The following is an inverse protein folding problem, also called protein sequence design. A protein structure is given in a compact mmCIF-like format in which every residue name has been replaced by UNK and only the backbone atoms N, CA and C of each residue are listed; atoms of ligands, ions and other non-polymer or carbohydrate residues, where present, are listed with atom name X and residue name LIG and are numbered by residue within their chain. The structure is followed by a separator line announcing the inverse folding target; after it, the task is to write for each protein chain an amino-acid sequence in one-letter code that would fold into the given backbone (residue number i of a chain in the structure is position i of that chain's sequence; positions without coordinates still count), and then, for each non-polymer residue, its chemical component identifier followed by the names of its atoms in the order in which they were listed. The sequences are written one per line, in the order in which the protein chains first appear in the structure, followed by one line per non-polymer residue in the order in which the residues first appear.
data_IF_136442063158
#
_entry.id   IF_136442063158
#
_cell.length_a   1.000
_cell.length_b   1.000
_cell.length_c   1.000
_cell.angle_alpha   90.00
_cell.angle_beta   90.00
_cell.angle_gamma   90.00
#
_symmetry.space_group_name_H-M   'P 1'
#
loop_
_entity.id
_entity.type
_entity.pdbx_description
1 polymer ?
#
# COMPACT_ATOMS: atom_id res chain seq x y z
N UNK A 1 -27.68 -17.41 9.87
CA UNK A 1 -28.37 -16.84 8.14
C UNK A 1 -28.20 -15.17 8.38
N UNK A 2 -28.63 -14.43 9.46
CA UNK A 2 -28.83 -13.16 9.78
C UNK A 2 -27.45 -12.72 9.97
N UNK A 3 -26.94 -13.06 10.48
CA UNK A 3 -25.49 -12.45 10.61
C UNK A 3 -24.48 -12.51 9.49
N UNK A 4 -24.71 -13.54 8.40
CA UNK A 4 -24.03 -13.53 7.50
C UNK A 4 -24.64 -12.26 6.39
N UNK A 5 -25.99 -11.97 6.21
CA UNK A 5 -26.53 -11.10 5.51
C UNK A 5 -25.96 -9.38 5.65
N UNK A 6 -26.12 -9.55 7.23
CA UNK A 6 -25.34 -8.12 7.93
C UNK A 6 -24.25 -7.86 7.41
N UNK A 7 -23.24 -8.72 7.47
CA UNK A 7 -22.03 -8.81 6.80
C UNK A 7 -21.57 -8.19 6.03
N UNK A 8 -22.54 -7.83 4.73
CA UNK A 8 -22.54 -7.83 3.46
C UNK A 8 -22.23 -6.48 3.20
N UNK A 9 -23.11 -5.55 4.42
CA UNK A 9 -22.93 -3.89 3.85
C UNK A 9 -21.49 -3.84 4.67
N UNK A 10 -20.80 -4.61 5.80
CA UNK A 10 -19.51 -4.43 5.71
C UNK A 10 -18.43 -4.36 5.08
N UNK A 11 -18.45 -4.88 4.22
CA UNK A 11 -17.61 -5.54 3.30
C UNK A 11 -17.33 -4.79 2.11
N UNK A 12 -16.00 -4.80 1.47
CA UNK A 12 -16.15 -4.18 0.14
C UNK A 12 -16.64 -4.65 -0.90
N UNK A 13 -17.52 -4.11 -1.82
CA UNK A 13 -18.33 -4.54 -2.82
C UNK A 13 -19.82 -3.59 -2.77
N UNK A 14 -20.22 -3.14 -1.64
CA UNK A 14 -21.17 -3.19 -1.39
C UNK A 14 -21.95 -1.38 -1.57
N UNK A 15 -21.19 -0.73 -1.59
CA UNK A 15 -21.67 0.69 -1.34
C UNK A 15 -21.25 1.57 -2.85
N UNK A 16 -22.03 1.91 -3.77
CA UNK A 16 -21.83 2.44 -4.64
C UNK A 16 -21.19 3.67 -4.54
N UNK A 17 -19.61 3.80 -5.27
CA UNK A 17 -19.35 4.93 -5.65
C UNK A 17 -18.64 5.12 -6.72
N UNK A 18 -18.01 6.97 -6.74
CA UNK A 18 -17.44 7.19 -8.26
C UNK A 18 -16.14 7.96 -8.13
N UNK A 19 -14.97 7.63 -9.08
CA UNK A 19 -13.60 8.23 -9.47
C UNK A 19 -14.18 9.57 -10.32
N UNK A 20 -13.22 10.51 -9.80
CA UNK A 20 -13.07 11.74 -10.72
C UNK A 20 -11.67 12.66 -10.62
N UNK A 21 -11.49 12.16 -11.82
CA UNK A 21 -11.30 11.59 -12.93
C UNK A 21 -11.19 9.79 -12.79
N UNK A 22 -11.92 9.37 -13.71
CA UNK A 22 -11.66 7.38 -13.27
C UNK A 22 -10.48 7.13 -13.70
N UNK A 23 -10.28 6.56 -13.03
CA UNK A 23 -8.83 5.11 -12.47
C UNK A 23 -8.46 4.69 -13.92
N UNK A 24 -6.77 4.99 -14.21
CA UNK A 24 -6.36 4.08 -15.39
C UNK A 24 -6.35 3.09 -14.59
N UNK A 25 -6.82 1.85 -15.39
CA UNK A 25 -6.44 0.71 -15.81
C UNK A 25 -7.34 -0.62 -14.68
N UNK A 26 -8.77 1.00 -13.49
CA UNK A 26 -9.16 0.10 -12.68
C UNK A 26 -10.47 -0.10 -13.03
N UNK A 27 -11.39 -1.01 -13.14
CA UNK A 27 -12.71 -1.30 -13.46
C UNK A 27 -13.91 -0.30 -12.88
N UNK A 28 -14.33 0.71 -13.60
CA UNK A 28 -15.49 1.16 -12.20
C UNK A 28 -16.92 0.33 -11.75
N UNK A 29 -16.87 -1.09 -11.86
CA UNK A 29 -17.55 -1.46 -10.79
C UNK A 29 -17.40 -1.79 -9.70
N UNK A 30 -18.09 -1.09 -9.15
CA UNK A 30 -18.09 -0.94 -7.80
C UNK A 30 -18.68 -2.18 -6.57
N UNK A 31 -19.61 -3.32 -7.58
CA UNK A 31 -20.01 -4.38 -7.10
C UNK A 31 -18.36 -5.73 -6.80
N UNK A 32 -17.47 -5.09 -6.07
CA UNK A 32 -16.21 -6.05 -6.26
C UNK A 32 -15.68 -6.18 -5.20
N UNK A 33 -16.49 -7.93 -4.70
CA UNK A 33 -15.56 -8.13 -3.22
C UNK A 33 -14.27 -8.40 -3.08
N UNK A 34 -14.51 -9.70 -2.57
CA UNK A 34 -12.91 -10.85 -2.40
C UNK A 34 -12.67 -11.55 -4.20
N UNK A 35 -11.71 -10.97 -4.42
CA UNK A 35 -10.84 -11.73 -5.85
C UNK A 35 -9.45 -12.49 -5.38
N UNK A 36 -9.35 -12.62 -6.39
CA UNK A 36 -7.89 -13.81 -6.82
C UNK A 36 -7.00 -12.42 -7.00
N UNK A 37 -5.94 -12.82 -5.80
CA UNK A 37 -4.87 -12.08 -5.97
C UNK A 37 -3.98 -12.08 -7.18
N UNK A 38 -4.01 -13.33 -7.31
CA UNK A 38 -3.38 -13.53 -9.40
C UNK A 38 -3.84 -12.72 -10.52
N UNK A 39 -4.70 -12.15 -9.92
CA UNK A 39 -5.15 -10.78 -11.32
C UNK A 39 -5.27 -11.25 -12.59
N UNK A 40 -5.69 -12.86 -12.55
CA UNK A 40 -5.79 -13.17 -14.14
C UNK A 40 -4.42 -13.82 -14.41
N UNK A 41 -3.55 -14.06 -13.83
CA UNK A 41 -2.53 -15.02 -14.17
C UNK A 41 -3.08 -16.19 -14.67
N UNK A 42 -2.37 -16.76 -15.42
CA UNK A 42 -2.88 -18.34 -16.03
C UNK A 42 -1.72 -19.10 -15.41
N UNK A 43 -1.99 -19.96 -14.72
CA UNK A 43 -1.01 -21.81 -14.57
C UNK A 43 -1.54 -22.50 -15.72
N UNK A 44 -0.24 -21.84 -16.85
CA UNK A 44 0.20 -23.06 -18.02
C UNK A 44 1.58 -23.44 -17.56
N UNK A 45 1.84 -24.72 -18.27
CA UNK A 45 2.50 -25.35 -17.32
C UNK A 45 4.10 -25.45 -18.72
N UNK A 46 3.97 -24.21 -19.54
CA UNK A 46 4.85 -23.57 -20.47
C UNK A 46 5.69 -21.93 -19.71
N UNK A 47 4.55 -21.65 -18.75
CA UNK A 47 4.49 -20.25 -18.03
C UNK A 47 5.37 -20.53 -16.66
N UNK A 48 5.90 -19.70 -16.15
CA UNK A 48 6.77 -19.25 -14.65
C UNK A 48 5.18 -20.07 -13.67
N UNK A 49 6.00 -21.35 -12.31
CA UNK A 49 4.95 -21.69 -11.97
C UNK A 49 4.82 -21.18 -10.43
N UNK A 50 3.81 -20.06 -10.84
CA UNK A 50 3.12 -19.22 -9.24
C UNK A 50 2.28 -20.10 -8.62
N UNK A 51 3.23 -20.72 -7.53
CA UNK A 51 2.91 -21.56 -6.59
C UNK A 51 2.12 -21.07 -5.12
N UNK A 52 1.63 -20.16 -5.35
CA UNK A 52 0.64 -19.45 -4.23
C UNK A 52 -0.70 -19.65 -4.03
N UNK A 53 -1.46 -19.09 -3.34
CA UNK A 53 -2.71 -19.35 -2.77
C UNK A 53 -3.27 -17.71 -2.10
N UNK A 54 -3.52 -16.66 -3.04
CA UNK A 54 -3.65 -15.17 -2.22
C UNK A 54 -5.05 -15.03 -2.71
N UNK A 55 -5.87 -13.84 -1.87
CA UNK A 55 -7.13 -13.20 -1.54
C UNK A 55 -6.78 -11.47 -1.50
N UNK A 56 -7.49 -11.12 -1.80
CA UNK A 56 -7.94 -9.37 -1.89
C UNK A 56 -8.45 -9.10 -2.03
N UNK A 57 -8.99 -7.48 -1.57
CA UNK A 57 -9.80 -6.76 -2.40
C UNK A 57 -9.09 -6.01 -3.17
N UNK A 58 -10.53 -5.16 -4.44
CA UNK A 58 -9.93 -4.06 -4.49
C UNK A 58 -9.65 -3.22 -4.22
N UNK A 59 -8.37 -2.34 -4.18
CA UNK A 59 -7.81 -1.37 -3.39
C UNK A 59 -8.68 -0.19 -3.05
N UNK A 60 -9.13 0.34 -4.24
CA UNK A 60 -10.52 1.34 -3.99
C UNK A 60 -12.06 1.02 -3.34
N UNK A 61 -12.75 -0.10 -3.78
CA UNK A 61 -13.13 -0.96 -3.07
C UNK A 61 -13.34 -0.93 -1.50
N UNK A 62 -12.03 -1.29 -0.96
CA UNK A 62 -11.45 -1.40 0.69
C UNK A 62 -11.57 -0.35 0.98
N UNK A 63 -11.23 0.85 0.47
CA UNK A 63 -11.15 2.34 0.71
C UNK A 63 -12.73 2.77 1.12
N UNK A 64 -13.32 2.61 -0.08
CA UNK A 64 -14.41 3.17 0.22
C UNK A 64 -15.41 2.61 1.33
N UNK A 65 -15.46 1.17 1.18
CA UNK A 65 -15.71 0.54 2.30
C UNK A 65 -15.44 1.00 4.22
N UNK A 66 -14.15 0.82 3.93
CA UNK A 66 -13.42 1.46 5.32
C UNK A 66 -13.68 2.79 4.95
N UNK A 67 -14.26 3.89 4.27
CA UNK A 67 -14.70 5.02 4.85
C UNK A 67 -16.02 4.76 5.05
N UNK A 68 -16.92 4.40 4.85
CA UNK A 68 -18.55 3.83 4.98
C UNK A 68 -18.37 3.66 6.59
N UNK A 69 -17.84 2.63 6.91
CA UNK A 69 -17.22 2.15 7.90
C UNK A 69 -16.95 2.87 9.09
N UNK A 70 -16.51 4.21 8.75
CA UNK A 70 -16.48 5.49 9.52
C UNK A 70 -16.78 6.80 9.56
N UNK A 71 -18.47 6.59 8.92
CA UNK A 71 -19.15 7.71 8.31
C UNK A 71 -19.65 8.67 9.69
N UNK A 72 -19.99 7.46 11.08
CA UNK A 72 -20.43 8.26 12.28
C UNK A 72 -19.24 9.26 12.52
N UNK A 73 -17.72 8.50 12.29
CA UNK A 73 -16.72 9.65 13.01
C UNK A 73 -16.45 10.45 12.50
N UNK A 74 -16.94 10.63 11.10
CA UNK A 74 -16.16 11.62 10.07
C UNK A 74 -17.93 12.69 10.83
N UNK A 75 -18.73 12.43 10.87
CA UNK A 75 -19.76 13.37 11.05
C UNK A 75 -19.95 14.26 12.22
N UNK A 76 -19.07 13.28 13.56
CA UNK A 76 -19.01 13.81 14.58
C UNK A 76 -17.68 14.73 14.77
N UNK A 77 -16.74 14.20 13.89
CA UNK A 77 -15.36 14.88 13.93
C UNK A 77 -16.09 16.46 13.33
N UNK A 78 -16.74 16.47 11.92
CA UNK A 78 -16.89 17.96 11.53
C UNK A 78 -17.50 18.75 12.48
N UNK A 79 -18.74 18.16 13.53
CA UNK A 79 -19.33 18.44 14.29
C UNK A 79 -18.55 19.23 15.12
N UNK A 80 -17.34 18.31 15.83
CA UNK A 80 -16.38 18.80 16.81
C UNK A 80 -15.74 20.15 16.48
N UNK A 81 -15.42 20.45 15.00
CA UNK A 81 -14.56 21.09 14.87
C UNK A 81 -15.77 22.48 14.03
N UNK A 82 -16.64 22.68 14.68
CA UNK A 82 -18.14 23.47 14.39
C UNK A 82 -18.23 23.87 12.66
N UNK A 83 -18.01 22.60 12.18
CA UNK A 83 -18.14 22.58 10.53
C UNK A 83 -20.04 22.03 10.23
N UNK A 84 -20.16 22.30 9.18
CA UNK A 84 -21.75 21.80 8.72
C UNK A 84 -21.78 20.24 8.55
N UNK A 85 -22.16 19.82 9.14
CA UNK A 85 -22.64 18.36 8.65
C UNK A 85 -22.87 18.06 7.09
N UNK A 86 -22.83 18.91 5.87
CA UNK A 86 -23.83 19.30 4.95
C UNK A 86 -22.19 19.65 4.00
N UNK A 87 -21.12 19.50 4.17
CA UNK A 87 -19.36 19.69 3.87
C UNK A 87 -19.21 19.07 3.30
N UNK A 88 -18.67 19.21 1.68
CA UNK A 88 -19.03 17.95 0.59
C UNK A 88 -17.09 17.92 0.38
N UNK A 89 -16.05 18.15 0.97
CA UNK A 89 -15.09 18.59 1.13
C UNK A 89 -14.43 19.44 0.01
N UNK A 90 -13.21 19.30 -0.37
CA UNK A 90 -12.32 17.84 -0.18
C UNK A 90 -11.44 17.47 0.89
N UNK A 91 -12.12 16.31 1.37
CA UNK A 91 -11.48 15.24 2.51
C UNK A 91 -10.26 14.92 1.93
N UNK A 92 -8.87 14.86 2.59
CA UNK A 92 -8.11 14.47 2.75
C UNK A 92 -7.53 13.51 3.55
N UNK A 93 -7.38 12.14 3.20
CA UNK A 93 -7.33 11.17 4.19
C UNK A 93 -6.10 10.51 4.09
N UNK A 94 -5.41 10.53 4.88
CA UNK A 94 -3.90 9.78 5.19
C UNK A 94 -4.00 8.00 5.31
N UNK A 95 -3.70 7.69 4.65
CA UNK A 95 -3.36 6.09 4.48
C UNK A 95 -2.31 5.84 4.81
N UNK A 96 -1.81 4.76 5.95
CA UNK A 96 -0.28 4.26 6.72
C UNK A 96 -0.99 2.81 5.61
N UNK A 97 0.33 2.41 5.03
CA UNK A 97 0.44 1.44 4.12
C UNK A 97 1.60 0.47 5.07
N UNK A 98 1.06 -0.83 5.44
CA UNK A 98 1.93 -2.14 6.24
C UNK A 98 1.59 -3.39 5.24
N UNK A 99 3.28 -3.86 4.98
CA UNK A 99 3.05 -4.47 4.19
C UNK A 99 4.31 -6.14 5.40
N UNK A 100 4.20 -7.52 5.50
CA UNK A 100 4.84 -8.56 6.27
C UNK A 100 5.16 -9.36 6.14
N UNK A 101 6.04 -10.07 6.34
CA UNK A 101 6.34 -11.34 6.02
C UNK A 101 6.14 -12.52 7.56
N UNK A 102 5.59 -13.33 7.05
CA UNK A 102 4.85 -14.91 8.55
C UNK A 102 5.87 -16.09 7.98
N UNK A 103 6.97 -16.21 9.14
CA UNK A 103 7.18 -17.60 8.80
C UNK A 103 5.99 -18.60 9.72
N UNK A 104 6.51 -19.54 9.77
CA UNK A 104 5.73 -20.91 10.45
C UNK A 104 4.51 -20.72 9.72
N UNK A 105 3.55 -20.39 8.93
CA UNK A 105 2.41 -21.00 8.44
C UNK A 105 2.37 -22.57 7.86
N UNK A 106 2.02 -23.20 8.74
CA UNK A 106 2.01 -24.67 7.89
C UNK A 106 1.25 -24.76 7.01
N UNK A 107 2.15 -25.80 6.28
CA UNK A 107 0.81 -26.12 4.65
C UNK A 107 -0.27 -26.97 5.63
N UNK A 108 -1.56 -26.96 4.76
CA UNK A 108 -2.46 -27.62 4.94
C UNK A 108 -2.49 -28.96 3.55
N UNK A 109 -2.76 -30.24 3.96
CA UNK A 109 -2.89 -31.05 3.33
C UNK A 109 -4.23 -31.14 2.39
N UNK A 110 -4.12 -31.40 1.25
CA UNK A 110 -5.65 -30.92 0.31
C UNK A 110 -4.79 -30.91 -1.15
N UNK A 111 -6.10 -30.81 -1.79
CA UNK A 111 -6.02 -30.59 -3.45
C UNK A 111 -5.74 -29.42 -3.83
N UNK A 112 -4.19 -28.60 -3.54
CA UNK A 112 -4.12 -27.63 -4.17
C UNK A 112 -2.75 -27.10 -4.57
N UNK A 113 -2.23 -26.26 -5.40
CA UNK A 113 -0.53 -26.11 -5.39
C UNK A 113 0.20 -26.29 -4.07
N UNK A 114 1.15 -27.04 -4.36
CA UNK A 114 2.28 -27.13 -2.91
C UNK A 114 2.49 -25.26 -2.87
N UNK A 115 2.37 -25.07 -1.57
CA UNK A 115 2.22 -23.76 -1.14
C UNK A 115 3.56 -23.07 -0.02
N UNK A 116 4.41 -22.29 -0.04
CA UNK A 116 5.56 -22.15 0.95
C UNK A 116 4.75 -21.93 2.35
N UNK A 117 5.63 -22.62 3.72
CA UNK A 117 5.12 -22.60 5.01
C UNK A 117 5.50 -21.14 5.48
N UNK A 118 5.03 -19.83 4.69
CA UNK A 118 4.95 -18.70 4.95
C UNK A 118 3.97 -17.74 4.29
N UNK A 119 3.78 -16.39 4.48
CA UNK A 119 3.10 -16.09 4.19
C UNK A 119 3.10 -14.18 4.01
N UNK A 120 2.74 -13.11 3.13
CA UNK A 120 2.44 -12.33 2.87
C UNK A 120 1.31 -11.68 3.42
N UNK A 121 1.22 -10.78 4.02
CA UNK A 121 0.08 -9.55 4.18
C UNK A 121 0.07 -8.01 4.03
N UNK A 122 -0.27 -7.58 3.15
CA UNK A 122 -0.60 -6.51 2.83
C UNK A 122 -1.63 -5.75 3.46
N UNK A 123 -1.43 -5.15 3.89
CA UNK A 123 -3.03 -3.84 5.04
C UNK A 123 -2.32 -2.19 4.64
N UNK A 124 -3.58 -1.84 5.31
CA UNK A 124 -3.41 -0.35 5.23
C UNK A 124 -4.30 0.04 7.03
N UNK A 125 -4.29 1.28 7.07
CA UNK A 125 -5.09 2.26 8.47
C UNK A 125 -5.31 3.40 7.75
N UNK A 126 -6.60 3.77 8.21
CA UNK A 126 -6.54 5.48 7.86
C UNK A 126 -6.17 5.76 9.47
N UNK A 127 -5.49 6.97 8.75
CA UNK A 127 -4.71 7.39 10.37
C UNK A 127 -4.78 9.25 10.68
N UNK A 128 -5.90 9.79 9.33
CA UNK A 128 -6.26 10.78 9.74
C UNK A 128 -6.86 10.96 8.47
N UNK A 129 -7.91 12.07 9.06
CA UNK A 129 -8.82 13.03 7.86
C UNK A 129 -8.83 14.13 8.30
N UNK A 130 -8.17 15.36 6.96
CA UNK A 130 -8.58 16.85 7.15
C UNK A 130 -9.40 16.78 5.89
N UNK A 131 -10.36 17.98 6.46
CA UNK A 131 -11.40 18.97 5.36
C UNK A 131 -10.36 20.03 5.20
N UNK A 132 -10.67 20.36 4.12
CA UNK A 132 -9.78 21.64 3.55
C UNK A 132 -11.60 22.77 3.73
N UNK A 133 -11.12 24.25 3.92
CA UNK A 133 -12.66 24.78 4.24
C UNK A 133 -12.15 26.24 4.06
N UNK A 134 -12.76 27.46 3.62
CA UNK A 134 -12.15 28.63 3.26
C UNK A 134 -11.29 29.07 4.35
N UNK A 135 -11.36 28.58 5.72
CA UNK A 135 -10.67 29.32 7.01
C UNK A 135 -9.76 28.40 7.29
N UNK A 136 -9.02 27.59 6.13
CA UNK A 136 -8.26 26.64 6.43
C UNK A 136 -8.17 25.33 6.23
N UNK A 137 -7.09 24.54 7.18
CA UNK A 137 -7.60 22.99 6.85
C UNK A 137 -7.95 22.23 8.54
N UNK A 138 -8.79 22.04 8.39
CA UNK A 138 -9.46 21.00 10.25
C UNK A 138 -9.20 19.09 10.28
N UNK A 139 -8.44 19.11 11.41
CA UNK A 139 -8.25 17.51 10.81
C UNK A 139 -9.77 16.87 11.88
N UNK A 140 -10.82 16.34 11.66
CA UNK A 140 -11.97 15.85 11.77
C UNK A 140 -11.70 14.40 12.39
N UNK A 141 -10.55 13.52 12.05
CA UNK A 141 -10.42 12.39 12.10
C UNK A 141 -8.67 12.06 12.41
N UNK A 142 -8.33 11.27 13.68
CA UNK A 142 -7.14 11.04 13.97
C UNK A 142 -7.32 9.77 14.86
N UNK A 143 -6.46 8.57 13.83
CA UNK A 143 -6.72 7.27 14.63
C UNK A 143 -5.86 7.50 15.92
N UNK A 144 -6.23 7.16 17.08
CA UNK A 144 -6.06 7.00 18.50
C UNK A 144 -5.04 5.78 19.05
N UNK A 145 -5.21 5.13 17.72
CA UNK A 145 -4.19 4.09 18.54
C UNK A 145 -3.58 3.21 17.08
N UNK A 146 -2.82 3.79 16.11
CA UNK A 146 -2.68 4.19 14.88
C UNK A 146 -1.53 2.29 14.76
N UNK A 147 -1.28 2.03 15.71
CA UNK A 147 -0.72 0.48 15.88
C UNK A 147 -1.35 -0.92 16.66
N UNK A 148 -2.93 -0.47 16.53
CA UNK A 148 -3.67 -1.34 16.90
C UNK A 148 -4.19 -2.28 16.06
N UNK A 149 -4.49 -3.45 16.36
CA UNK A 149 -5.07 -4.63 15.45
C UNK A 149 -6.33 -4.52 15.03
N UNK A 150 -6.99 -3.69 15.77
CA UNK A 150 -8.29 -3.38 15.26
C UNK A 150 -8.53 -2.39 13.88
N UNK A 151 -7.37 -1.57 13.88
CA UNK A 151 -7.67 -0.20 12.59
C UNK A 151 -6.63 -0.78 11.42
N UNK A 152 -5.92 -1.90 11.84
CA UNK A 152 -5.09 -2.21 10.39
C UNK A 152 -6.07 -3.33 9.77
N UNK A 153 -6.86 -2.59 8.92
CA UNK A 153 -7.67 -3.26 7.62
C UNK A 153 -6.64 -4.24 7.02
N UNK A 154 -7.12 -5.49 6.93
CA UNK A 154 -6.48 -6.42 5.83
C UNK A 154 -6.83 -6.06 4.46
N UNK A 155 -5.69 -6.17 3.56
CA UNK A 155 -6.42 -5.36 1.72
C UNK A 155 -5.81 -7.04 1.13
N UNK A 156 -4.67 -7.54 1.23
CA UNK A 156 -4.13 -8.94 0.40
C UNK A 156 -3.48 -9.91 1.58
N UNK A 157 -3.63 -11.00 1.08
CA UNK A 157 -2.88 -12.06 1.81
C UNK A 157 -2.64 -13.13 0.78
N UNK A 158 -1.21 -13.85 0.74
CA UNK A 158 -0.97 -14.34 0.28
C UNK A 158 -0.37 -15.84 0.96
N UNK A 159 -0.13 -16.41 0.47
CA UNK A 159 1.18 -17.94 0.68
C UNK A 159 2.14 -17.52 -0.15
N UNK A 160 2.80 -17.02 0.41
CA UNK A 160 4.18 -16.58 -0.20
C UNK A 160 5.46 -16.35 0.74
N UNK A 161 6.64 -16.59 -0.01
CA UNK A 161 8.02 -15.82 0.88
C UNK A 161 8.16 -14.45 0.87
N UNK A 162 7.95 -13.60 1.38
CA UNK A 162 8.42 -12.22 0.91
C UNK A 162 9.84 -12.25 0.44
N UNK A 163 11.05 -13.14 0.41
CA UNK A 163 11.79 -13.08 -0.57
C UNK A 163 12.29 -13.66 -1.55
N UNK A 164 10.73 -14.32 -2.34
CA UNK A 164 10.43 -14.95 -3.65
C UNK A 164 9.70 -13.50 -4.29
N UNK A 165 10.78 -12.10 -5.04
CA UNK A 165 10.74 -11.83 -5.65
C UNK A 165 9.71 -11.35 -6.65
N UNK A 166 9.76 -12.68 -7.44
CA UNK A 166 8.52 -12.67 -8.52
C UNK A 166 7.24 -12.74 -8.21
N UNK A 167 6.94 -13.60 -7.11
CA UNK A 167 5.60 -13.77 -6.64
C UNK A 167 4.89 -12.78 -5.91
N UNK A 168 6.17 -12.08 -5.23
CA UNK A 168 5.65 -11.19 -4.34
C UNK A 168 5.22 -9.60 -5.58
N UNK A 169 6.00 -9.60 -6.38
CA UNK A 169 5.70 -8.36 -7.31
C UNK A 169 4.46 -9.00 -8.05
N UNK A 170 4.34 -10.29 -8.55
CA UNK A 170 2.88 -10.51 -9.18
C UNK A 170 1.72 -10.15 -8.70
N UNK A 171 1.55 -10.43 -7.60
CA UNK A 171 0.74 -10.23 -6.74
C UNK A 171 0.31 -8.98 -6.04
N UNK A 172 1.21 -8.12 -5.57
CA UNK A 172 1.30 -6.84 -5.15
C UNK A 172 1.04 -5.61 -6.35
N UNK A 173 1.68 -5.94 -7.54
CA UNK A 173 1.85 -5.33 -8.84
C UNK A 173 0.25 -4.49 -9.12
N UNK A 174 -0.78 -5.03 -8.94
CA UNK A 174 -2.18 -4.43 -9.23
C UNK A 174 -2.23 -3.83 -7.88
N UNK A 175 -2.34 -3.80 -7.08
CA UNK A 175 -2.26 -3.09 -5.71
C UNK A 175 -1.56 -1.69 -5.70
N UNK A 176 -0.57 -2.10 -6.73
CA UNK A 176 0.65 -0.90 -6.51
C UNK A 176 -0.24 0.21 -8.07
N UNK A 177 -0.44 -0.77 -9.16
CA UNK A 177 -0.94 0.23 -10.07
C UNK A 177 -2.39 0.72 -9.53
N UNK A 178 -3.18 -0.13 -8.84
CA UNK A 178 -4.48 0.87 -8.53
C UNK A 178 -3.99 2.11 -7.81
N UNK A 179 -2.98 1.77 -6.36
CA UNK A 179 -2.74 3.31 -5.45
C UNK A 179 -2.01 4.18 -6.13
N UNK A 180 -1.52 3.87 -7.69
CA UNK A 180 -0.74 5.29 -8.18
C UNK A 180 -2.17 5.47 -9.36
N UNK A 181 -3.11 4.84 -9.64
CA UNK A 181 -4.12 5.71 -9.97
C UNK A 181 -5.19 6.21 -9.35
N UNK A 182 -5.21 5.94 -8.05
CA UNK A 182 -5.76 6.74 -6.68
C UNK A 182 -5.43 7.77 -6.52
N UNK A 183 -4.30 8.07 -6.32
CA UNK A 183 -3.09 9.12 -6.22
C UNK A 183 -3.28 10.92 -6.95
N UNK A 184 -4.15 10.55 -7.98
CA UNK A 184 -4.30 11.16 -9.07
C UNK A 184 -6.12 11.73 -9.21
N UNK A 185 -6.66 11.21 -8.52
CA UNK A 185 -8.33 11.16 -8.64
C UNK A 185 -8.62 11.35 -7.28
N UNK A 186 -9.97 12.00 -7.59
CA UNK A 186 -10.84 12.29 -6.04
C UNK A 186 -12.02 11.10 -6.27
N UNK A 187 -12.18 10.37 -5.18
CA UNK A 187 -13.27 9.11 -4.98
C UNK A 187 -14.60 10.49 -4.44
N UNK A 188 -15.44 9.76 -5.09
CA UNK A 188 -17.33 10.57 -4.60
C UNK A 188 -17.64 9.61 -3.87
N UNK A 189 -18.05 9.68 -2.81
CA UNK A 189 -18.97 8.61 -1.77
C UNK A 189 -20.11 9.17 -1.25
N UNK A 190 -21.31 8.54 -1.16
CA UNK A 190 -22.48 9.34 -0.73
C UNK A 190 -22.02 9.04 1.25
N UNK A 191 -22.13 9.89 1.46
CA UNK A 191 -22.51 9.67 3.39
C UNK A 191 -23.93 10.55 3.96
N UNK A 192 -24.33 10.07 4.77
CA UNK A 192 -25.53 10.91 5.15
C UNK A 192 -26.21 11.22 3.82
N UNK A 193 -26.36 10.72 3.00
CA UNK A 193 -27.07 11.13 1.47
C UNK A 193 -26.89 12.53 0.99
N UNK A 194 -25.38 12.83 1.10
CA UNK A 194 -24.71 13.73 0.71
C UNK A 194 -23.34 13.06 -0.32
N UNK A 195 -23.26 13.33 -1.38
CA UNK A 195 -21.71 12.91 -2.07
C UNK A 195 -20.93 13.99 -1.66
N UNK A 196 -19.67 13.28 -1.10
CA UNK A 196 -18.21 13.91 -0.30
C UNK A 196 -16.94 13.44 -1.16
N UNK A 197 -16.64 14.39 -1.20
CA UNK A 197 -15.21 14.47 -2.08
C UNK A 197 -13.92 14.08 -1.46
N UNK A 198 -13.23 12.84 -1.40
CA UNK A 198 -12.10 12.24 -0.99
C UNK A 198 -10.54 11.95 -1.82
N UNK A 199 -9.95 13.08 -1.23
CA UNK A 199 -8.31 12.53 -1.94
C UNK A 199 -7.46 11.63 -0.86
N UNK A 200 -6.38 10.80 -1.54
CA UNK A 200 -5.81 9.95 -0.46
C UNK A 200 -4.40 10.18 -0.68
N UNK A 201 -3.47 10.39 0.38
CA UNK A 201 -2.06 10.38 0.93
C UNK A 201 -2.03 9.08 1.44
N UNK A 202 -1.20 8.08 0.50
CA UNK A 202 -0.45 6.94 0.94
C UNK A 202 0.98 6.69 1.20
N UNK A 203 1.23 6.45 2.56
CA UNK A 203 2.51 6.56 3.29
C UNK A 203 2.77 5.08 3.56
N UNK A 204 3.57 4.50 2.82
CA UNK A 204 4.20 3.07 2.96
C UNK A 204 5.32 3.15 3.99
N UNK A 205 5.01 2.99 5.19
CA UNK A 205 5.40 3.03 6.46
C UNK A 205 5.44 1.91 7.30
N UNK A 206 4.68 1.12 7.65
CA UNK A 206 4.66 -0.25 8.10
C UNK A 206 5.72 -1.70 7.06
N UNK A 207 6.67 -0.77 6.58
CA UNK A 207 7.61 -1.92 6.08
C UNK A 207 8.64 -2.10 7.24
N UNK A 208 9.13 -3.52 7.63
CA UNK A 208 11.17 -3.39 7.97
C UNK A 208 11.96 -3.35 6.97
N UNK A 209 12.82 -3.26 7.62
CA UNK A 209 14.17 -2.76 6.25
C UNK A 209 14.14 -3.85 5.32
N UNK A 210 14.09 -5.13 5.93
CA UNK A 210 14.56 -5.63 4.98
C UNK A 210 13.47 -5.54 4.06
N UNK A 211 12.22 -6.13 4.13
CA UNK A 211 11.30 -5.32 2.89
C UNK A 211 11.66 -4.15 2.00
N UNK A 212 11.37 -3.34 2.75
CA UNK A 212 11.97 -1.78 2.03
C UNK A 212 12.92 -1.88 1.11
N UNK A 213 14.42 -2.75 1.58
CA UNK A 213 15.22 -3.18 0.68
C UNK A 213 14.69 -3.48 -0.67
N UNK A 214 14.62 -4.78 0.02
CA UNK A 214 13.76 -5.58 -1.18
C UNK A 214 12.54 -4.55 -2.57
N UNK A 215 11.87 -4.33 -1.73
CA UNK A 215 10.91 -3.04 -2.73
C UNK A 215 10.98 -1.91 -3.44
N UNK A 216 12.55 -1.17 -3.12
CA UNK A 216 12.90 -0.44 -3.40
C UNK A 216 14.18 -0.55 -3.90
N UNK A 217 14.66 -2.12 -4.24
CA UNK A 217 15.51 -2.61 -5.41
C UNK A 217 17.10 -1.66 -4.47
N UNK A 218 17.39 -1.81 -3.37
CA UNK A 218 18.58 -1.40 -2.24
C UNK A 218 19.32 -2.90 -1.80
N UNK A 219 20.89 -3.20 -1.98
CA UNK A 219 21.25 -3.96 -1.24
C UNK A 219 20.72 -4.09 -0.17
N UNK A 220 21.03 -5.79 0.56
CA UNK A 220 20.27 -6.22 1.52
C UNK A 220 20.99 -6.05 2.93
N UNK A 221 20.80 -5.81 3.84
CA UNK A 221 21.47 -5.09 5.16
C UNK A 221 22.82 -5.50 5.60
N UNK A 222 23.40 -6.27 4.62
CA UNK A 222 24.63 -6.94 5.19
C UNK A 222 25.38 -5.96 4.19
N UNK A 223 24.85 -4.93 3.34
CA UNK A 223 25.24 -3.97 2.50
C UNK A 223 26.60 -2.94 2.90
N UNK A 224 27.70 -2.48 2.36
CA UNK A 224 28.23 -1.13 2.70
C UNK A 224 27.16 -0.09 3.08
N UNK A 225 26.28 0.29 2.13
CA UNK A 225 25.38 1.14 2.20
C UNK A 225 24.15 1.06 3.21
N UNK A 226 24.44 1.30 4.48
CA UNK A 226 23.92 1.09 5.62
C UNK A 226 22.16 1.50 5.13
N UNK A 227 21.91 2.84 5.08
CA UNK A 227 20.47 3.19 4.83
C UNK A 227 19.46 3.00 4.38
N UNK A 228 18.07 3.49 4.31
CA UNK A 228 17.21 3.27 3.26
C UNK A 228 16.77 4.80 2.87
N UNK A 229 17.51 5.33 3.81
CA UNK A 229 17.07 7.03 3.96
C UNK A 229 18.35 8.09 3.31
N UNK A 230 19.37 7.44 3.36
CA UNK A 230 20.53 8.28 2.88
C UNK A 230 21.70 7.48 2.40
N UNK A 231 22.67 7.63 1.71
CA UNK A 231 23.84 7.34 0.42
C UNK A 231 24.66 6.80 1.79
N UNK A 232 25.06 7.16 2.95
CA UNK A 232 25.94 6.95 4.04
C UNK A 232 26.04 5.73 3.94
N UNK A 233 27.43 5.61 3.64
CA UNK A 233 28.44 3.59 3.57
C UNK A 233 28.78 3.82 5.53
N UNK A 234 28.68 2.17 5.96
CA UNK A 234 28.48 1.82 6.94
C UNK A 234 30.18 2.29 8.03
N UNK A 235 31.26 3.04 6.98
CA UNK A 235 32.05 3.52 7.83
C UNK A 235 31.85 5.21 8.04
N UNK A 236 31.37 5.60 6.68
CA UNK A 236 31.38 7.41 6.92
C UNK A 236 30.11 7.32 8.46
N UNK A 237 29.19 6.04 8.48
CA UNK A 237 28.04 6.94 9.50
C UNK A 237 28.96 6.12 10.62
N UNK A 238 29.57 5.73 10.75
CA UNK A 238 30.58 5.27 12.03
C UNK A 238 31.12 6.28 12.87
N UNK A 239 31.55 7.13 11.44
CA UNK A 239 32.67 8.09 12.22
C UNK A 239 31.84 9.90 12.12
N UNK A 240 30.74 9.97 11.25
CA UNK A 240 29.80 10.70 11.78
C UNK A 240 28.53 10.83 12.51
N UNK A 241 28.07 9.94 12.59
CA UNK A 241 27.19 9.43 13.28
C UNK A 241 25.62 9.67 13.74
N UNK A 242 26.00 11.41 13.33
CA UNK A 242 24.47 11.83 13.77
C UNK A 242 24.32 13.16 12.60
N UNK A 243 25.42 13.58 11.64
CA UNK A 243 25.16 14.74 10.62
C UNK A 243 24.71 14.16 9.23
N UNK A 244 23.60 13.45 9.13
CA UNK A 244 22.77 12.74 8.24
C UNK A 244 21.93 13.54 7.43
N UNK A 245 21.15 13.71 6.41
CA UNK A 245 20.22 13.99 5.74
C UNK A 245 19.28 12.63 5.18
N UNK A 246 18.00 12.92 4.77
CA UNK A 246 17.32 12.13 4.10
C UNK A 246 17.46 12.98 2.39
N UNK A 247 17.77 11.68 1.73
CA UNK A 247 18.33 11.95 0.45
C UNK A 247 18.09 10.82 -0.64
N UNK A 248 17.64 9.86 -0.12
CA UNK A 248 17.11 8.94 -1.15
C UNK A 248 15.35 8.99 -1.26
N UNK A 249 14.74 8.86 -2.15
CA UNK A 249 13.64 8.82 -2.76
C UNK A 249 12.81 7.62 -3.68
N UNK A 250 11.99 7.23 -3.31
CA UNK A 250 11.32 6.50 -4.85
C UNK A 250 11.70 6.72 -6.02
N UNK A 251 11.58 7.77 -6.39
CA UNK A 251 11.48 8.34 -7.76
C UNK A 251 13.07 8.64 -8.09
N UNK A 252 14.11 9.00 -7.32
CA UNK A 252 15.51 8.73 -7.04
C UNK A 252 16.13 7.26 -7.21
N UNK A 253 15.08 6.40 -6.74
CA UNK A 253 16.01 4.86 -7.00
C UNK A 253 15.26 4.56 -8.28
N UNK A 254 14.29 4.67 -8.57
CA UNK A 254 14.20 4.60 -10.37
C UNK A 254 15.34 4.82 -11.11
N UNK A 255 15.43 6.28 -11.19
CA UNK A 255 16.79 6.84 -11.94
C UNK A 255 17.67 6.28 -11.52
N UNK A 256 18.42 5.40 -10.16
CA UNK A 256 19.73 5.20 -9.71
C UNK A 256 19.31 3.42 -10.72
N UNK A 257 18.40 2.93 -10.84
CA UNK A 257 18.34 1.68 -11.16
C UNK A 257 17.93 1.85 -12.30
N UNK A 258 17.76 2.82 -13.35
CA UNK A 258 18.14 3.16 -14.94
C UNK A 258 19.79 3.43 -15.47
N UNK A 259 20.13 4.04 -14.51
CA UNK A 259 21.74 4.49 -14.71
C UNK A 259 22.52 2.91 -14.18
N UNK A 260 22.16 2.07 -13.31
CA UNK A 260 22.64 0.69 -13.37
C UNK A 260 22.20 -0.07 -14.54
N UNK A 261 21.35 -0.21 -14.98
CA UNK A 261 20.67 -1.09 -15.61
C UNK A 261 21.50 -0.61 -17.28
N UNK A 262 21.53 1.07 -17.44
CA UNK A 262 22.32 1.33 -18.90
C UNK A 262 23.57 1.48 -19.11
N UNK A 263 24.38 1.64 -17.88
CA UNK A 263 25.48 1.87 -17.41
C UNK A 263 26.33 2.69 -18.33
N UNK A 264 25.72 4.49 -18.66
CA UNK A 264 26.22 4.88 -19.37
C UNK A 264 27.05 5.99 -19.50
N UNK A 265 27.74 5.63 -18.68
CA UNK A 265 29.19 6.12 -18.23
C UNK A 265 30.53 4.86 -18.56
N UNK A 266 29.87 3.59 -19.13
CA UNK A 266 30.90 2.54 -18.95
C UNK A 266 32.01 2.34 -18.18
N UNK A 267 31.26 2.35 -17.06
CA UNK A 267 31.97 2.09 -15.63
C UNK A 267 32.12 0.69 -15.39
N UNK A 268 33.13 0.40 -14.66
CA UNK A 268 33.17 -1.31 -13.88
C UNK A 268 32.20 -1.37 -12.75
N UNK A 269 32.38 -2.35 -12.56
CA UNK A 269 30.86 -2.95 -11.89
C UNK A 269 30.98 -2.31 -10.44
N UNK A 270 32.20 -1.90 -9.57
CA UNK A 270 32.71 -1.46 -8.25
C UNK A 270 32.20 0.30 -8.41
N UNK A 271 32.59 0.68 -9.48
CA UNK A 271 32.52 2.22 -9.78
C UNK A 271 31.26 2.64 -9.76
N UNK A 272 30.08 1.48 -11.05
CA UNK A 272 28.77 2.05 -11.27
C UNK A 272 28.37 1.45 -9.83
N UNK A 273 28.18 0.87 -9.41
CA UNK A 273 27.71 0.34 -7.73
C UNK A 273 27.95 1.54 -6.90
N UNK A 274 29.25 2.32 -6.95
CA UNK A 274 28.86 3.54 -6.29
C UNK A 274 28.78 4.63 -6.72
N UNK A 275 28.05 5.00 -8.14
CA UNK A 275 27.95 5.35 -8.48
C UNK A 275 26.29 5.53 -8.14
N UNK A 276 25.57 4.55 -7.78
CA UNK A 276 24.32 4.35 -7.74
C UNK A 276 23.68 4.13 -6.55
N UNK A 277 24.79 4.09 -5.27
CA UNK A 277 25.29 3.91 -4.02
C UNK A 277 23.90 2.83 -3.31
N UNK A 278 24.22 1.47 -4.11
CA UNK A 278 23.91 0.04 -4.37
C UNK A 278 22.14 -0.24 -4.51
N UNK A 279 22.08 0.60 -5.50
CA UNK A 279 20.58 0.59 -6.31
C UNK A 279 20.84 -0.60 -7.53
N UNK A 280 20.40 -1.73 -7.61
CA UNK A 280 21.07 -2.70 -8.44
C UNK A 280 20.12 -3.41 -8.86
#
# INVERSE_FOLDING_TARGET
HALRTAEKSLLPGYHPFEWKPPLKNVSSNTEVGIIDGLSGIQHLVDDYPVNTITKRFRYDAALASALMDMEEDILEGLKTQDLDDYLKGPFTVMIKESCDGMGDVSEKHGCGPAVPEKAVRFSFTLMSIVVTHENGNSKIFEENKPNSELCCKPLCLMLADESDHETLTAILSPLVAERQAMKNSILILDMGGIPRMFKFVFRGTGYDEKLVREVEGLEASGSTYICTLCDATRLEASQNLILHSITRSHAENLERYEVWRSNPYHETVDELRDRVKGVS
#
